data_IF_030252810778
#
_entry.id   IF_030252810778
#
_cell.length_a   1.000
_cell.length_b   1.000
_cell.length_c   1.000
_cell.angle_alpha   90.00
_cell.angle_beta   90.00
_cell.angle_gamma   90.00
#
_symmetry.space_group_name_H-M   'P 1'
#
loop_
_entity.id
_entity.type
_entity.pdbx_description
1 polymer ?
#
# COMPACT_ATOMS: atom_id res chain seq x y z
N UNK A 1 44.02 0.33 -29.48
CA UNK A 1 42.82 1.53 -29.54
C UNK A 1 41.10 0.88 -29.75
N UNK A 2 41.21 0.03 -30.52
CA UNK A 2 39.80 -0.67 -30.61
C UNK A 2 38.81 -1.59 -29.35
N UNK A 3 40.31 -2.24 -29.06
CA UNK A 3 39.60 -2.95 -28.16
C UNK A 3 39.30 -2.10 -26.78
N UNK A 4 39.94 -0.98 -26.24
CA UNK A 4 40.28 0.13 -25.15
C UNK A 4 38.16 0.69 -25.41
N UNK A 5 38.63 1.23 -27.20
CA UNK A 5 37.01 1.89 -27.19
C UNK A 5 36.10 0.84 -26.68
N UNK A 6 35.69 -0.57 -27.23
CA UNK A 6 34.79 -1.87 -26.64
C UNK A 6 34.60 -1.84 -25.44
N UNK A 7 35.91 -1.57 -24.25
CA UNK A 7 36.02 -1.98 -22.75
C UNK A 7 34.99 -0.99 -22.67
N UNK A 8 35.25 0.47 -22.86
CA UNK A 8 34.95 1.57 -22.34
C UNK A 8 33.17 1.76 -22.61
N UNK A 9 32.64 1.35 -23.78
CA UNK A 9 31.68 0.99 -24.18
C UNK A 9 30.94 0.35 -23.15
N UNK A 10 31.32 -1.32 -22.81
CA UNK A 10 30.52 -1.88 -22.51
C UNK A 10 30.34 -1.34 -20.66
N UNK A 11 31.73 -0.41 -20.43
CA UNK A 11 31.35 0.12 -19.00
C UNK A 11 30.60 0.96 -18.98
N UNK A 12 30.29 1.95 -19.80
CA UNK A 12 29.34 2.35 -19.74
C UNK A 12 28.17 1.98 -19.86
N UNK A 13 27.69 1.11 -20.39
CA UNK A 13 26.21 0.12 -20.71
C UNK A 13 25.90 -0.33 -19.36
N UNK A 14 26.77 -0.92 -18.49
CA UNK A 14 26.67 -1.72 -16.75
C UNK A 14 26.28 -0.39 -16.14
N UNK A 15 27.17 0.95 -16.18
CA UNK A 15 26.67 2.18 -15.73
C UNK A 15 25.32 2.19 -16.04
N UNK A 16 24.65 2.36 -16.50
CA UNK A 16 23.62 2.75 -16.83
C UNK A 16 22.38 1.91 -16.92
N UNK A 17 22.46 1.07 -16.87
CA UNK A 17 21.97 -0.62 -16.30
C UNK A 17 21.69 -0.22 -15.27
N UNK A 18 23.16 -0.13 -14.28
CA UNK A 18 22.74 0.26 -12.76
C UNK A 18 21.79 1.12 -12.51
N UNK A 19 22.36 2.51 -12.74
CA UNK A 19 21.88 3.85 -12.75
C UNK A 19 20.11 3.85 -12.71
N UNK A 20 19.44 2.99 -13.78
CA UNK A 20 18.14 2.73 -14.40
C UNK A 20 17.19 1.86 -12.91
N UNK A 21 18.21 0.75 -12.48
CA UNK A 21 18.22 -0.49 -11.37
C UNK A 21 17.96 0.41 -10.39
N UNK A 22 19.00 1.14 -9.66
CA UNK A 22 18.99 2.05 -8.75
C UNK A 22 17.76 3.34 -8.53
N UNK A 23 17.98 3.72 -9.49
CA UNK A 23 16.25 4.95 -9.87
C UNK A 23 14.95 4.38 -10.14
N UNK A 24 15.12 2.60 -10.13
CA UNK A 24 13.59 2.23 -10.59
C UNK A 24 13.01 1.95 -8.92
N UNK A 25 14.25 1.49 -8.08
CA UNK A 25 13.99 1.26 -6.24
C UNK A 25 13.40 2.32 -5.42
N UNK A 26 13.32 3.70 -6.10
CA UNK A 26 13.15 4.57 -5.42
C UNK A 26 11.82 4.50 -5.64
N UNK A 27 11.04 3.40 -5.66
CA UNK A 27 9.37 3.54 -5.18
C UNK A 27 8.53 4.22 -4.67
N UNK A 28 8.64 6.04 -4.59
CA UNK A 28 8.17 6.89 -3.51
C UNK A 28 6.74 6.22 -2.93
N UNK A 29 7.40 6.25 -1.93
CA UNK A 29 5.73 5.87 -0.99
C UNK A 29 5.36 6.38 -0.77
N UNK A 30 3.76 5.78 -1.97
CA UNK A 30 2.38 7.05 -2.00
C UNK A 30 1.59 6.51 -1.17
N UNK A 31 1.56 6.24 -0.06
CA UNK A 31 0.91 5.95 1.11
C UNK A 31 1.31 7.02 2.57
N UNK A 32 0.31 7.95 2.53
CA UNK A 32 0.40 8.45 3.80
C UNK A 32 -0.14 7.68 4.78
N UNK A 33 0.26 7.62 6.36
CA UNK A 33 -0.04 6.76 7.48
C UNK A 33 -0.37 7.63 8.83
N UNK A 34 -1.61 8.01 8.94
CA UNK A 34 -1.43 8.45 10.27
C UNK A 34 -2.14 7.57 11.32
N UNK A 35 -1.05 7.73 12.71
CA UNK A 35 -1.98 6.83 13.73
C UNK A 35 -3.35 7.46 14.18
N UNK A 36 -4.13 6.22 14.79
CA UNK A 36 -5.42 7.46 15.10
C UNK A 36 -5.15 6.54 17.11
N UNK A 37 -5.15 7.77 17.51
CA UNK A 37 -5.34 7.49 19.24
C UNK A 37 -6.47 6.69 19.60
N UNK A 38 -7.49 7.27 19.12
CA UNK A 38 -8.68 6.79 19.83
C UNK A 38 -9.84 6.06 18.64
N UNK A 39 -10.17 5.18 18.17
CA UNK A 39 -10.90 4.55 16.78
C UNK A 39 -12.59 5.05 17.32
N UNK A 40 -13.09 4.87 19.06
CA UNK A 40 -14.04 5.64 19.18
C UNK A 40 -14.79 6.70 18.81
N UNK A 41 -13.82 7.69 18.98
CA UNK A 41 -13.70 9.03 18.87
C UNK A 41 -13.21 9.74 17.35
N UNK A 42 -13.06 8.90 16.97
CA UNK A 42 -12.66 8.95 15.34
C UNK A 42 -13.79 9.67 14.83
N UNK A 43 -13.69 10.65 14.06
CA UNK A 43 -14.57 11.45 13.17
C UNK A 43 -14.43 11.32 11.97
N UNK A 44 -15.16 10.10 11.51
CA UNK A 44 -15.08 9.43 10.21
C UNK A 44 -15.66 10.46 9.19
N UNK A 45 -16.87 11.15 9.84
CA UNK A 45 -17.44 12.40 8.65
C UNK A 45 -16.61 13.61 8.75
N UNK A 46 -15.74 13.82 9.31
CA UNK A 46 -14.38 15.07 9.01
C UNK A 46 -13.56 14.53 7.70
N UNK A 47 -13.24 12.62 7.58
CA UNK A 47 -12.53 12.08 6.86
C UNK A 47 -13.50 11.71 5.47
N UNK A 48 -14.58 12.10 5.74
CA UNK A 48 -15.08 11.66 4.43
C UNK A 48 -15.86 10.14 4.28
N UNK A 49 -15.29 9.24 5.57
CA UNK A 49 -15.27 7.76 5.78
C UNK A 49 -16.50 7.18 5.18
N UNK A 50 -17.12 5.84 4.90
CA UNK A 50 -18.20 4.93 4.78
C UNK A 50 -17.72 4.27 5.67
N UNK A 51 -18.39 3.63 6.74
CA UNK A 51 -18.17 2.19 7.37
C UNK A 51 -19.11 1.22 6.80
N UNK A 52 -18.09 0.62 6.77
CA UNK A 52 -18.70 -1.16 6.01
C UNK A 52 -18.52 -2.61 6.57
N UNK A 53 -19.01 -3.15 6.52
CA UNK A 53 -19.18 -4.33 7.10
C UNK A 53 -19.24 -6.26 6.35
N UNK A 54 -18.43 -6.93 6.43
CA UNK A 54 -18.30 -8.07 6.00
C UNK A 54 -18.19 -9.10 6.86
N UNK A 55 -19.20 -10.55 6.36
CA UNK A 55 -19.25 -11.63 6.62
C UNK A 55 -18.02 -12.51 6.08
N UNK A 56 -17.38 -12.33 4.85
CA UNK A 56 -16.46 -13.11 4.32
C UNK A 56 -14.88 -12.04 4.12
N UNK A 57 -14.10 -12.81 3.29
CA UNK A 57 -12.95 -12.01 2.79
C UNK A 57 -13.30 -11.06 1.99
N UNK A 58 -12.28 -10.17 2.18
CA UNK A 58 -13.14 -8.84 1.20
C UNK A 58 -11.46 -8.38 0.79
N UNK A 59 -11.58 -7.98 -0.73
CA UNK A 59 -10.78 -8.20 -1.68
C UNK A 59 -11.61 -6.85 -3.01
N UNK A 60 -10.59 -5.58 -2.18
CA UNK A 60 -10.96 -4.14 -2.81
C UNK A 60 -9.67 -3.85 -4.09
N UNK A 61 -10.03 -4.53 -5.49
CA UNK A 61 -8.83 -3.78 -6.26
C UNK A 61 -9.16 -2.52 -6.57
N UNK A 62 -7.97 -1.66 -7.31
CA UNK A 62 -7.82 -0.92 -7.58
C UNK A 62 -8.17 0.26 -6.83
N UNK A 63 -8.39 0.31 -5.50
CA UNK A 63 -8.45 1.45 -4.36
C UNK A 63 -7.49 2.24 -4.43
N UNK A 64 -8.08 3.65 -4.63
CA UNK A 64 -7.21 5.04 -4.10
C UNK A 64 -8.20 6.07 -3.44
N UNK A 65 -7.40 6.41 -2.11
CA UNK A 65 -8.29 7.39 -1.24
C UNK A 65 -7.99 6.54 0.36
N UNK A 66 -8.87 6.52 0.87
CA UNK A 66 -8.19 6.32 2.37
C UNK A 66 -9.09 5.61 2.70
N UNK A 67 -8.41 4.65 4.06
CA UNK A 67 -8.73 3.20 4.55
C UNK A 67 -8.27 2.83 6.11
N UNK A 68 -9.06 2.66 6.64
CA UNK A 68 -8.90 2.09 7.91
C UNK A 68 -9.24 0.79 8.44
N UNK A 69 -8.53 -0.32 8.80
CA UNK A 69 -9.27 -1.18 9.11
C UNK A 69 -9.44 -1.06 11.12
N UNK A 70 -10.58 -1.28 11.33
CA UNK A 70 -10.69 -1.59 12.77
C UNK A 70 -10.68 -2.77 13.22
N UNK A 71 -10.94 -3.83 12.62
CA UNK A 71 -10.85 -4.98 13.49
C UNK A 71 -10.14 -6.00 12.18
N UNK A 72 -9.65 -7.47 12.76
CA UNK A 72 -9.49 -8.40 11.61
C UNK A 72 -8.06 -8.32 10.82
N UNK A 73 -7.72 -8.92 9.92
CA UNK A 73 -6.32 -8.77 9.60
C UNK A 73 -6.55 -8.35 8.35
N UNK A 74 -5.44 -7.42 7.79
CA UNK A 74 -5.37 -7.22 6.01
C UNK A 74 -4.57 -6.70 5.71
N UNK A 75 -4.20 -6.80 4.36
CA UNK A 75 -2.92 -6.05 3.95
C UNK A 75 -3.19 -5.33 2.53
N UNK A 76 -2.49 -4.22 2.19
CA UNK A 76 -2.49 -4.15 0.74
C UNK A 76 -1.27 -4.34 -0.15
N UNK A 77 -1.48 -4.36 -1.80
CA UNK A 77 -0.63 -4.45 -2.11
C UNK A 77 0.09 -3.23 -3.07
N UNK A 78 1.05 -2.82 -2.82
CA UNK A 78 1.58 -1.24 -3.52
C UNK A 78 2.69 -1.74 -4.60
N UNK A 79 2.57 -1.44 -5.65
CA UNK A 79 3.84 -1.57 -6.47
C UNK A 79 4.53 -2.96 -6.15
N UNK A 80 3.57 -4.08 -6.40
CA UNK A 80 3.95 -5.45 -6.22
C UNK A 80 4.39 -6.10 -4.68
N UNK A 81 4.35 -5.25 -3.92
CA UNK A 81 4.70 -5.61 -2.21
C UNK A 81 3.58 -5.88 -1.36
N UNK A 82 3.54 -6.74 -0.46
CA UNK A 82 2.94 -6.91 0.47
C UNK A 82 3.13 -6.33 1.92
N UNK A 83 1.58 -5.55 2.07
CA UNK A 83 2.06 -4.25 3.47
C UNK A 83 1.16 -4.91 4.10
N UNK A 84 1.67 -5.05 5.88
CA UNK A 84 0.13 -5.15 6.31
C UNK A 84 -0.33 -3.94 6.83
N UNK A 85 -1.73 -3.96 6.99
CA UNK A 85 -2.99 -3.16 7.56
C UNK A 85 -2.71 -3.33 8.58
N UNK A 86 -2.47 -2.48 9.62
CA UNK A 86 -2.50 -2.42 11.11
C UNK A 86 -4.13 -2.08 11.48
N UNK A 87 -4.58 -1.70 12.32
CA UNK A 87 -5.77 -1.89 13.51
C UNK A 87 -5.65 -0.22 13.71
N UNK A 88 -6.34 0.64 13.46
CA UNK A 88 -6.59 1.98 14.43
C UNK A 88 -5.37 2.95 13.39
N UNK A 89 -5.30 2.63 12.19
CA UNK A 89 -4.46 3.67 11.16
C UNK A 89 -5.25 3.67 9.71
N UNK A 90 -5.47 5.16 9.72
CA UNK A 90 -5.77 6.05 8.63
C UNK A 90 -4.71 5.94 7.82
N UNK A 91 -4.74 5.08 6.46
CA UNK A 91 -3.96 5.19 5.50
C UNK A 91 -4.51 5.60 4.41
N UNK A 92 -3.89 6.48 3.81
CA UNK A 92 -4.25 7.62 2.39
C UNK A 92 -2.78 6.83 1.50
N UNK A 93 -4.17 6.35 0.50
CA UNK A 93 -3.47 5.35 -0.94
C UNK A 93 -3.64 6.60 -2.24
N UNK A 94 -2.33 6.84 -2.23
CA UNK A 94 -2.39 8.69 -3.65
C UNK A 94 -2.12 7.66 -5.04
N UNK A 95 -1.79 6.03 -4.44
CA UNK A 95 -2.35 5.60 -5.95
C UNK A 95 -3.07 4.81 -6.11
N UNK A 96 -3.19 3.50 -7.23
CA UNK A 96 -4.40 2.45 -6.78
C UNK A 96 -3.36 1.31 -6.16
N UNK A 97 -4.13 0.94 -5.25
CA UNK A 97 -3.56 -0.65 -4.62
C UNK A 97 -4.32 -2.02 -4.39
N UNK A 98 -4.32 -2.87 -4.38
CA UNK A 98 -5.11 -4.08 -3.91
C UNK A 98 -5.29 -3.97 -2.14
N UNK A 99 -6.68 -3.82 -1.75
CA UNK A 99 -6.35 -4.60 -0.19
C UNK A 99 -7.53 -5.70 -0.48
N UNK A 100 -6.31 -6.59 0.31
CA UNK A 100 -7.10 -8.03 0.83
C UNK A 100 -6.98 -7.84 2.27
N UNK A 101 -8.55 -8.35 2.55
CA UNK A 101 -8.25 -8.47 4.11
C UNK A 101 -9.26 -10.16 4.66
N UNK A 102 -8.54 -10.79 5.55
CA UNK A 102 -8.84 -12.04 5.85
C UNK A 102 -9.81 -12.35 6.75
N UNK A 103 -10.92 -13.46 6.68
CA UNK A 103 -11.54 -13.44 8.51
C UNK A 103 -11.09 -14.46 8.61
N UNK A 104 -10.30 -13.79 10.12
CA UNK A 104 -9.84 -14.80 10.98
C UNK A 104 -10.92 -15.71 11.71
N UNK A 105 -11.83 -14.95 11.86
CA UNK A 105 -12.89 -15.23 12.91
C UNK A 105 -13.91 -15.75 12.52
N UNK A 106 -14.55 -16.67 12.61
CA UNK A 106 -16.26 -16.91 12.18
C UNK A 106 -16.99 -16.13 12.77
N UNK A 107 -17.32 -15.69 14.16
CA UNK A 107 -18.25 -15.37 14.58
C UNK A 107 -18.08 -13.38 14.86
N UNK A 108 -17.13 -12.74 14.12
CA UNK A 108 -16.97 -11.35 13.96
C UNK A 108 -16.76 -11.14 12.64
N UNK A 109 -17.82 -10.26 11.87
CA UNK A 109 -17.62 -9.53 10.45
C UNK A 109 -16.24 -8.55 11.09
N UNK A 110 -16.08 -8.47 9.70
CA UNK A 110 -14.89 -7.02 8.87
C UNK A 110 -15.54 -6.38 9.17
N UNK A 111 -14.73 -5.27 10.02
CA UNK A 111 -15.35 -3.63 9.64
C UNK A 111 -14.14 -2.98 9.58
N UNK A 112 -14.28 -1.99 8.24
CA UNK A 112 -13.46 -1.08 7.93
C UNK A 112 -14.19 -0.48 7.48
N UNK A 113 -13.59 0.91 7.27
CA UNK A 113 -14.11 2.92 6.79
C UNK A 113 -13.08 3.08 5.38
N UNK A 114 -13.46 3.44 4.48
CA UNK A 114 -13.44 3.90 3.10
C UNK A 114 -14.18 4.93 2.95
N UNK A 115 -12.94 5.67 1.87
CA UNK A 115 -13.67 7.24 1.14
C UNK A 115 -13.30 6.89 -0.24
#
# INVERSE_FOLDING_TARGET
>A
MIFIILLIYFILLIIIEFFFICSTSNKKESITLENIENIDKFDFKKHKLEKEKSENDVDIKNFVGKFVIVNNYGFYINLDDWNLLQPKKLYEFKVPVNIKIIKIKNNEDIEYLLN
#
